data_IF_205868259023
#
_entry.id   IF_205868259023
#
_cell.length_a   1.000
_cell.length_b   1.000
_cell.length_c   1.000
_cell.angle_alpha   90.00
_cell.angle_beta   90.00
_cell.angle_gamma   90.00
#
_symmetry.space_group_name_H-M   'P 1'
#
loop_
_entity.id
_entity.type
_entity.pdbx_description
1 polymer ?
#
# COMPACT_ATOMS: atom_id res chain seq x y z
N UNK A 1 -42.88 1.66 13.54
CA UNK A 1 -41.84 0.42 12.15
C UNK A 1 -40.98 1.27 12.03
N UNK A 2 -39.57 0.72 12.60
CA UNK A 2 -38.53 1.27 12.63
C UNK A 2 -37.95 0.75 11.32
N UNK A 3 -37.65 1.78 10.23
CA UNK A 3 -37.37 1.33 8.93
C UNK A 3 -35.90 1.28 8.88
N UNK A 4 -35.85 -0.50 8.59
CA UNK A 4 -34.30 -1.27 8.63
C UNK A 4 -33.25 0.19 7.37
N UNK A 5 -32.10 0.62 7.57
CA UNK A 5 -31.22 1.48 6.36
C UNK A 5 -30.80 -0.11 5.53
N UNK A 6 -31.22 0.44 4.52
CA UNK A 6 -30.97 -0.20 3.30
C UNK A 6 -29.46 0.30 2.99
N UNK A 7 -28.58 -0.97 3.81
CA UNK A 7 -27.20 -0.94 3.55
C UNK A 7 -26.79 -1.38 1.63
N UNK A 8 -26.96 -0.60 1.37
CA UNK A 8 -26.90 -0.70 -0.18
C UNK A 8 -25.68 -0.09 -0.83
N UNK A 9 -24.42 -0.45 -1.36
CA UNK A 9 -23.67 -0.16 -1.74
C UNK A 9 -21.87 -0.10 -1.08
N UNK A 10 -21.81 -2.01 -1.01
CA UNK A 10 -20.75 -1.94 -0.63
C UNK A 10 -20.01 -1.76 -2.32
N UNK A 11 -19.62 -0.63 -2.39
CA UNK A 11 -18.74 -0.58 -3.38
C UNK A 11 -17.52 -1.55 -3.53
N UNK A 12 -17.31 -2.51 -4.28
CA UNK A 12 -16.06 -3.46 -4.34
C UNK A 12 -14.75 -2.75 -4.36
N UNK A 13 -14.67 -2.11 -3.46
CA UNK A 13 -13.40 -1.31 -3.33
C UNK A 13 -12.22 -2.72 -2.73
N UNK A 14 -11.32 -2.51 -4.00
CA UNK A 14 -10.35 -4.27 -3.93
C UNK A 14 -9.90 -3.81 -2.39
N UNK A 15 -10.21 -4.69 -1.42
CA UNK A 15 -10.02 -5.02 -0.05
C UNK A 15 -8.73 -5.56 -0.13
N UNK A 16 -7.67 -4.66 0.56
CA UNK A 16 -6.49 -5.19 1.19
C UNK A 16 -6.69 -6.19 2.23
N UNK A 17 -5.82 -7.28 2.02
CA UNK A 17 -6.07 -8.20 3.22
C UNK A 17 -4.28 -7.87 4.32
N UNK A 18 -4.40 -7.53 5.68
CA UNK A 18 -3.30 -7.37 5.83
C UNK A 18 -3.15 -8.79 7.03
N UNK A 19 -1.64 -9.34 7.95
CA UNK A 19 -1.99 -10.06 8.49
C UNK A 19 -1.70 -9.53 10.13
N UNK A 20 -2.89 -9.87 10.71
CA UNK A 20 -2.45 -9.45 12.03
C UNK A 20 -1.60 -10.13 13.05
N UNK A 21 -1.51 -10.02 14.42
CA UNK A 21 -0.73 -9.76 15.64
C UNK A 21 -0.61 -11.66 15.82
N UNK A 22 -1.73 -12.38 15.58
CA UNK A 22 -1.89 -13.71 15.78
C UNK A 22 -1.89 -14.62 14.23
N UNK A 23 -0.97 -13.94 13.03
CA UNK A 23 -1.36 -14.57 11.32
C UNK A 23 -2.23 -14.33 11.28
N UNK A 24 -3.79 -13.96 11.55
CA UNK A 24 -5.20 -13.97 10.54
C UNK A 24 -4.74 -13.13 9.73
N UNK A 25 -5.58 -13.39 8.52
CA UNK A 25 -5.71 -12.30 7.03
C UNK A 25 -7.23 -11.22 8.06
N UNK A 26 -6.71 -9.66 7.69
CA UNK A 26 -7.94 -8.98 8.15
C UNK A 26 -7.71 -8.04 7.13
N UNK A 27 -8.84 -7.40 6.59
CA UNK A 27 -9.18 -6.72 5.61
C UNK A 27 -8.33 -4.93 6.29
N UNK A 28 -8.17 -4.43 5.73
CA UNK A 28 -6.88 -2.94 6.09
C UNK A 28 -8.28 -1.81 5.42
N UNK A 29 -8.30 -0.90 6.38
CA UNK A 29 -9.07 0.12 6.28
C UNK A 29 -8.33 1.10 5.58
N UNK A 30 -8.81 1.95 4.41
CA UNK A 30 -7.66 3.15 4.14
C UNK A 30 -8.28 5.00 4.47
N UNK A 31 -7.32 4.95 5.26
CA UNK A 31 -7.87 6.18 5.63
C UNK A 31 -8.09 7.41 5.13
N UNK A 32 -6.94 7.49 4.02
CA UNK A 32 -6.58 8.52 3.11
C UNK A 32 -8.05 8.74 2.01
N UNK A 33 -8.73 6.96 1.67
CA UNK A 33 -9.80 7.02 1.12
C UNK A 33 -11.45 7.35 1.98
N UNK A 34 -11.15 6.82 3.12
CA UNK A 34 -12.00 7.69 4.39
C UNK A 34 -12.23 9.63 4.23
N UNK A 35 -10.43 10.03 3.95
CA UNK A 35 -10.67 11.09 4.51
C UNK A 35 -11.51 12.04 3.36
N UNK A 36 -10.92 11.71 1.64
CA UNK A 36 -11.37 11.87 0.16
C UNK A 36 -12.86 11.74 0.31
N UNK A 37 -13.70 10.72 1.14
CA UNK A 37 -14.75 10.44 1.00
C UNK A 37 -15.80 10.93 2.08
N UNK A 38 -15.15 11.98 3.12
CA UNK A 38 -15.58 12.64 4.38
C UNK A 38 -16.52 11.29 4.97
N UNK A 39 -15.89 10.48 5.57
CA UNK A 39 -16.64 9.37 6.30
C UNK A 39 -16.07 9.64 7.74
N UNK A 40 -16.21 9.98 8.70
CA UNK A 40 -15.46 10.58 9.88
C UNK A 40 -16.17 9.45 10.80
N UNK A 41 -17.05 8.07 10.47
CA UNK A 41 -17.82 8.04 12.07
C UNK A 41 -17.30 7.11 12.64
N UNK A 42 -15.88 7.08 12.21
CA UNK A 42 -15.23 6.19 13.37
C UNK A 42 -13.84 6.65 13.72
N UNK A 43 -13.61 7.34 12.99
CA UNK A 43 -12.36 8.35 13.37
C UNK A 43 -12.21 9.74 13.05
N UNK A 44 -11.66 10.45 14.26
CA UNK A 44 -12.30 11.87 14.63
C UNK A 44 -11.26 12.28 13.21
N UNK A 45 -12.05 13.72 12.50
CA UNK A 45 -11.70 14.27 11.33
C UNK A 45 -10.15 14.82 11.66
N UNK A 46 -10.03 15.45 12.97
CA UNK A 46 -8.32 15.84 13.41
C UNK A 46 -7.46 14.64 13.20
N UNK A 47 -7.74 13.52 13.25
CA UNK A 47 -6.64 12.76 13.62
C UNK A 47 -6.97 11.90 12.10
N UNK A 48 -7.62 11.87 11.54
CA UNK A 48 -7.91 11.31 10.22
C UNK A 48 -7.05 12.13 8.97
N UNK A 49 -6.69 13.41 9.53
CA UNK A 49 -5.90 14.43 8.79
C UNK A 49 -4.83 14.32 8.86
N UNK A 50 -4.64 13.49 10.34
CA UNK A 50 -3.06 13.68 10.58
C UNK A 50 -2.46 12.74 9.93
N UNK A 51 -3.36 11.53 10.02
CA UNK A 51 -2.75 9.94 9.68
C UNK A 51 -2.25 10.15 8.19
N UNK A 52 -3.40 10.72 7.43
CA UNK A 52 -3.72 10.63 6.29
C UNK A 52 -2.29 12.02 5.44
N UNK A 53 -1.50 13.06 6.43
CA UNK A 53 -0.64 13.69 6.00
C UNK A 53 0.88 12.79 6.51
N UNK A 54 0.83 11.90 7.36
CA UNK A 54 1.60 11.51 7.73
C UNK A 54 1.95 10.15 7.12
N UNK A 55 1.12 9.14 6.19
CA UNK A 55 1.51 8.25 5.23
C UNK A 55 1.74 9.10 3.76
N UNK A 56 1.31 10.11 3.19
CA UNK A 56 1.26 10.99 2.86
C UNK A 56 2.17 11.90 2.55
N UNK A 57 3.48 12.71 2.90
CA UNK A 57 4.24 13.28 2.48
C UNK A 57 4.66 13.67 1.52
N UNK A 58 4.99 13.12 0.82
CA UNK A 58 5.37 12.68 -0.77
C UNK A 58 4.15 12.81 -1.57
N UNK A 59 2.91 12.86 -1.92
CA UNK A 59 2.28 13.14 -2.28
C UNK A 59 1.99 14.50 -3.21
N UNK A 60 2.77 15.37 -2.08
CA UNK A 60 2.82 16.54 -1.94
C UNK A 60 3.98 16.99 -2.79
N UNK A 61 5.08 16.00 -2.86
CA UNK A 61 6.21 16.57 -3.78
C UNK A 61 7.13 15.71 -4.30
N UNK A 62 6.74 14.26 -4.60
CA UNK A 62 6.95 13.44 -5.99
C UNK A 62 6.63 14.25 -7.17
N UNK A 63 7.38 14.98 -7.91
CA UNK A 63 6.61 15.62 -8.74
C UNK A 63 6.02 14.45 -10.03
N UNK A 64 4.49 14.63 -9.92
CA UNK A 64 3.76 13.49 -10.57
C UNK A 64 4.64 13.19 -11.97
N UNK A 65 5.34 13.92 -12.38
CA UNK A 65 6.17 13.68 -13.88
C UNK A 65 7.50 12.63 -13.73
N UNK A 66 7.67 12.35 -12.63
CA UNK A 66 8.93 11.29 -12.51
C UNK A 66 7.75 9.71 -12.59
N UNK A 67 6.84 9.53 -12.02
CA UNK A 67 6.48 8.30 -12.42
C UNK A 67 5.63 8.22 -13.75
N UNK A 68 5.31 9.42 -14.19
CA UNK A 68 5.25 9.33 -15.69
C UNK A 68 6.63 9.53 -16.68
N UNK A 69 7.27 9.70 -16.19
CA UNK A 69 8.67 9.91 -17.39
C UNK A 69 9.32 9.01 -17.15
N UNK A 70 9.26 8.43 -15.65
CA UNK A 70 10.05 6.71 -16.09
C UNK A 70 9.33 5.85 -16.78
N UNK A 71 8.24 5.49 -17.20
CA UNK A 71 7.67 4.52 -18.30
C UNK A 71 7.99 4.81 -19.45
N UNK A 72 7.50 6.06 -19.55
CA UNK A 72 8.38 7.18 -21.10
C UNK A 72 9.47 7.17 -21.65
N UNK A 73 10.71 7.25 -20.73
CA UNK A 73 12.09 6.89 -21.20
C UNK A 73 12.27 5.45 -21.02
N UNK A 74 11.58 4.31 -20.30
CA UNK A 74 11.59 3.29 -20.54
C UNK A 74 11.09 2.88 -21.96
N UNK A 75 10.03 3.13 -22.61
CA UNK A 75 9.80 3.20 -23.98
C UNK A 75 10.06 3.60 -24.75
N UNK A 76 10.88 4.93 -24.75
CA UNK A 76 11.58 5.33 -25.65
C UNK A 76 12.97 4.74 -25.79
N UNK A 77 14.00 4.31 -25.28
CA UNK A 77 14.66 3.72 -25.09
C UNK A 77 14.55 2.17 -25.72
N UNK A 78 13.47 1.86 -25.54
CA UNK A 78 12.73 0.18 -26.11
C UNK A 78 12.50 0.56 -27.78
N UNK A 79 12.19 1.45 -27.87
CA UNK A 79 11.64 1.66 -29.56
C UNK A 79 12.73 2.24 -30.36
N UNK A 80 13.89 2.80 -29.62
CA UNK A 80 15.38 3.22 -30.02
C UNK A 80 15.65 1.70 -30.57
N UNK A 81 15.97 0.64 -29.47
CA UNK A 81 16.66 -0.15 -29.26
C UNK A 81 15.88 -1.02 -30.47
N UNK A 82 14.86 -1.25 -30.63
CA UNK A 82 13.92 -1.97 -31.86
C UNK A 82 13.97 -1.28 -33.05
N UNK A 83 13.85 -0.20 -33.23
CA UNK A 83 14.30 0.30 -34.70
C UNK A 83 15.67 0.03 -35.20
N UNK A 84 16.89 -0.34 -34.18
CA UNK A 84 18.22 -0.64 -34.45
C UNK A 84 18.05 -1.92 -35.16
N UNK A 85 17.99 -2.84 -34.08
CA UNK A 85 17.37 -4.26 -34.27
C UNK A 85 16.76 -4.95 -35.41
N UNK A 86 15.65 -3.56 -35.71
CA UNK A 86 14.64 -3.44 -37.30
C UNK A 86 15.60 -3.73 -37.79
N UNK A 87 16.10 -2.81 -38.15
CA UNK A 87 17.34 -2.07 -39.20
C UNK A 87 18.06 -3.38 -39.59
N UNK A 88 19.01 -3.31 -38.56
CA UNK A 88 19.56 -4.87 -38.49
C UNK A 88 19.44 -6.01 -39.11
N UNK A 89 18.22 -6.71 -38.49
CA UNK A 89 17.92 -7.68 -39.23
C UNK A 89 17.37 -7.61 -40.59
N UNK A 90 16.37 -6.52 -41.29
CA UNK A 90 16.36 -6.14 -42.85
C UNK A 90 17.75 -6.57 -43.63
N UNK A 91 19.12 -6.51 -42.85
CA UNK A 91 20.07 -6.61 -43.29
C UNK A 91 20.96 -7.85 -43.71
N UNK A 92 20.54 -8.80 -42.58
CA UNK A 92 21.58 -9.97 -41.98
C UNK A 92 20.57 -11.01 -42.38
N UNK A 93 19.46 -11.04 -42.55
CA UNK A 93 19.26 -12.50 -42.55
C UNK A 93 18.53 -13.39 -41.11
N UNK A 94 17.64 -14.00 -41.23
CA UNK A 94 16.83 -14.09 -40.10
C UNK A 94 17.47 -15.27 -39.20
N UNK A 95 17.78 -14.97 -37.91
CA UNK A 95 18.61 -16.39 -36.97
C UNK A 95 17.15 -16.18 -35.92
N UNK A 96 17.19 -17.97 -35.64
CA UNK A 96 15.76 -17.83 -34.59
C UNK A 96 16.10 -17.63 -33.15
N UNK A 97 17.40 -17.35 -33.08
CA UNK A 97 18.61 -16.99 -31.78
C UNK A 97 17.59 -15.51 -31.36
N UNK A 98 17.67 -14.50 -32.42
CA UNK A 98 17.09 -13.18 -32.15
C UNK A 98 15.54 -13.09 -31.61
N UNK A 99 14.76 -14.18 -32.11
CA UNK A 99 13.08 -14.14 -31.62
C UNK A 99 13.01 -14.72 -30.26
N UNK A 100 14.01 -15.52 -29.29
CA UNK A 100 14.19 -15.54 -28.26
C UNK A 100 14.55 -14.52 -27.42
N UNK A 101 15.54 -13.67 -27.61
CA UNK A 101 15.78 -12.74 -26.89
C UNK A 101 14.91 -11.62 -27.03
N UNK A 102 14.22 -11.02 -28.14
CA UNK A 102 13.14 -10.33 -28.44
C UNK A 102 12.14 -10.60 -27.32
N UNK A 103 11.65 -12.18 -26.94
CA UNK A 103 10.76 -12.59 -26.06
C UNK A 103 11.19 -12.44 -24.95
N UNK A 104 12.14 -12.92 -24.04
CA UNK A 104 12.75 -12.43 -22.49
C UNK A 104 12.87 -10.62 -22.93
N UNK A 105 13.02 -10.08 -23.49
CA UNK A 105 13.46 -8.56 -23.68
C UNK A 105 12.35 -8.03 -23.44
N UNK A 106 11.12 -8.38 -23.62
CA UNK A 106 9.25 -8.15 -23.83
C UNK A 106 8.81 -8.46 -21.94
N UNK A 107 9.24 -9.49 -21.98
CA UNK A 107 8.59 -9.90 -20.46
C UNK A 107 9.51 -9.19 -18.98
N UNK A 108 10.75 -9.25 -19.53
CA UNK A 108 11.39 -8.13 -18.53
C UNK A 108 10.87 -6.90 -17.75
N UNK A 109 10.92 -5.98 -18.72
CA UNK A 109 10.27 -4.77 -18.27
C UNK A 109 8.90 -4.74 -17.78
N UNK A 110 7.91 -5.31 -18.35
CA UNK A 110 6.67 -5.58 -17.90
C UNK A 110 6.73 -6.45 -16.89
N UNK A 111 7.26 -7.27 -16.53
CA UNK A 111 7.27 -7.66 -14.87
C UNK A 111 8.26 -6.57 -14.11
N UNK A 112 8.70 -6.00 -14.44
CA UNK A 112 9.66 -5.08 -13.45
C UNK A 112 8.48 -3.82 -13.25
N UNK A 113 7.69 -3.23 -13.93
CA UNK A 113 7.25 -2.42 -13.99
C UNK A 113 5.95 -3.23 -13.43
N UNK A 114 5.47 -3.97 -13.57
CA UNK A 114 4.50 -4.90 -12.32
C UNK A 114 4.86 -4.76 -10.89
N UNK A 115 6.32 -5.19 -10.99
CA UNK A 115 6.98 -5.81 -9.77
C UNK A 115 7.12 -4.60 -8.85
N UNK A 116 7.66 -3.62 -9.23
CA UNK A 116 8.17 -1.94 -8.67
C UNK A 116 6.55 -1.41 -8.31
N UNK A 117 5.58 -1.65 -8.89
CA UNK A 117 3.85 -1.32 -8.59
C UNK A 117 3.62 -2.16 -7.58
N UNK A 118 3.60 -3.23 -7.64
CA UNK A 118 3.02 -4.10 -6.35
C UNK A 118 4.11 -4.03 -5.33
N UNK A 119 5.49 -3.65 -5.86
CA UNK A 119 5.99 -3.35 -4.20
C UNK A 119 5.91 -1.55 -3.30
N UNK A 120 5.77 -0.83 -4.87
CA UNK A 120 4.97 0.57 -4.00
C UNK A 120 3.46 0.08 -3.39
N UNK A 121 2.84 -0.57 -3.74
CA UNK A 121 1.91 -0.68 -3.42
C UNK A 121 1.99 -0.83 -2.01
N UNK A 122 2.90 -2.42 -1.98
CA UNK A 122 3.13 -2.85 -0.60
C UNK A 122 3.35 -1.91 0.63
N UNK A 123 4.56 -0.96 0.22
CA UNK A 123 5.27 0.07 1.06
C UNK A 123 4.06 0.84 1.47
N UNK A 124 3.27 1.54 0.75
CA UNK A 124 2.18 2.46 0.78
C UNK A 124 0.86 1.69 1.94
N UNK A 125 1.07 0.71 1.97
CA UNK A 125 -0.22 -0.08 2.68
C UNK A 125 0.44 -0.36 4.15
N UNK A 126 1.71 -0.87 4.14
CA UNK A 126 2.78 -0.92 5.55
C UNK A 126 2.68 0.38 6.17
N UNK A 127 3.32 1.39 5.19
CA UNK A 127 2.76 3.04 5.53
C UNK A 127 1.86 3.17 6.36
N UNK A 128 0.28 3.02 5.98
CA UNK A 128 -0.37 3.54 6.35
C UNK A 128 -0.74 2.35 7.65
N UNK A 129 -0.92 0.86 7.54
CA UNK A 129 -0.85 0.23 8.90
C UNK A 129 0.23 1.32 10.34
N UNK A 130 1.50 1.24 10.19
CA UNK A 130 2.05 1.69 10.96
C UNK A 130 1.57 3.59 11.46
N UNK A 131 1.29 4.36 10.31
CA UNK A 131 0.51 5.60 10.98
C UNK A 131 -0.64 5.50 11.61
N UNK A 132 -1.41 4.55 11.09
CA UNK A 132 -2.62 3.98 11.76
C UNK A 132 -2.23 3.59 13.54
N UNK A 133 -1.29 2.85 13.80
CA UNK A 133 -0.86 2.27 14.72
C UNK A 133 -0.71 3.13 15.38
N UNK A 134 0.48 3.92 15.30
CA UNK A 134 1.48 5.23 15.94
C UNK A 134 0.36 6.23 16.62
N UNK A 135 -0.90 6.33 15.86
CA UNK A 135 -2.25 6.92 16.49
C UNK A 135 -3.19 6.00 17.10
N UNK A 136 -2.73 4.87 17.38
CA UNK A 136 -3.38 3.87 18.29
C UNK A 136 -4.70 3.50 17.97
N UNK A 137 -5.07 3.98 16.68
CA UNK A 137 -6.12 3.18 15.86
C UNK A 137 -6.16 1.92 15.34
N UNK A 138 -6.96 0.62 15.35
CA UNK A 138 -6.93 -0.31 14.74
C UNK A 138 -6.89 -0.28 13.51
N UNK A 139 -6.17 -0.66 12.65
CA UNK A 139 -5.96 -0.86 10.72
C UNK A 139 -7.03 -1.58 10.11
N UNK A 140 -7.83 -2.98 11.21
CA UNK A 140 -8.92 -3.39 10.53
C UNK A 140 -10.42 -2.67 10.42
N UNK A 141 -10.92 -2.31 11.99
CA UNK A 141 -11.90 -1.14 11.72
C UNK A 141 -11.78 0.20 11.94
N UNK A 142 -10.94 0.60 12.69
CA UNK A 142 -10.46 2.08 12.82
C UNK A 142 -10.61 2.70 14.29
N UNK A 143 -10.84 1.73 15.00
CA UNK A 143 -11.65 1.62 16.88
C UNK A 143 -10.34 2.17 17.68
N UNK A 144 -10.64 2.78 18.25
CA UNK A 144 -9.41 3.60 19.23
C UNK A 144 -8.98 2.66 19.85
N UNK A 145 -7.54 2.15 20.07
CA UNK A 145 -6.85 1.52 20.94
C UNK A 145 -6.13 1.75 22.13
N UNK A 146 -6.07 3.25 22.48
CA UNK A 146 -5.84 3.40 23.74
C UNK A 146 -6.45 3.20 24.98
N UNK A 147 -7.78 2.45 24.87
CA UNK A 147 -8.33 2.08 25.98
C UNK A 147 -8.46 0.54 26.20
N UNK A 148 -7.96 0.13 24.91
CA UNK A 148 -7.12 -1.55 25.06
C UNK A 148 -6.42 -2.21 26.13
N UNK A 149 -6.60 -2.91 27.03
CA UNK A 149 -5.47 -3.51 27.52
C UNK A 149 -4.17 -3.50 26.83
N UNK A 150 -3.24 -3.21 27.24
CA UNK A 150 -1.97 -3.78 26.77
C UNK A 150 -0.32 -4.82 27.42
N UNK A 151 -0.13 -5.89 26.62
CA UNK A 151 0.50 -6.80 27.07
C UNK A 151 1.51 -6.37 26.74
N UNK A 152 3.06 -7.14 27.70
CA UNK A 152 4.05 -7.35 27.10
C UNK A 152 4.41 -8.15 26.05
N UNK A 153 5.33 -7.96 24.98
CA UNK A 153 5.00 -9.13 24.44
C UNK A 153 6.44 -10.05 24.11
N UNK A 154 7.02 -9.62 25.59
CA UNK A 154 8.18 -10.76 25.90
C UNK A 154 9.40 -10.79 24.64
N UNK A 155 8.98 -10.02 23.78
CA UNK A 155 10.08 -10.10 22.62
C UNK A 155 11.20 -9.27 23.10
N UNK A 156 12.59 -9.60 23.15
CA UNK A 156 13.25 -8.34 23.51
C UNK A 156 13.66 -7.10 22.47
N UNK A 157 12.62 -6.74 21.87
CA UNK A 157 12.44 -6.31 20.83
C UNK A 157 12.03 -4.33 21.46
N UNK A 158 12.64 -4.02 22.06
CA UNK A 158 12.63 -2.92 22.88
C UNK A 158 11.53 -1.83 22.41
N UNK A 159 10.14 -1.74 22.91
CA UNK A 159 9.57 -0.45 22.24
C UNK A 159 8.18 -1.15 21.68
N UNK A 160 8.23 -2.54 21.83
CA UNK A 160 6.77 -2.66 21.58
C UNK A 160 5.86 -3.37 22.28
N UNK A 161 4.89 -3.44 22.42
CA UNK A 161 3.39 -3.76 23.24
C UNK A 161 2.48 -4.45 22.09
N UNK A 162 1.96 -5.43 22.88
CA UNK A 162 0.88 -6.29 21.72
C UNK A 162 -0.80 -5.69 22.56
N UNK A 163 -1.36 -5.81 21.98
CA UNK A 163 -2.91 -5.20 21.95
C UNK A 163 -3.86 -5.62 21.80
N UNK A 164 -5.43 -6.07 21.98
CA UNK A 164 -6.24 -6.48 20.94
C UNK A 164 -7.84 -5.60 21.05
N UNK A 165 -7.81 -5.20 19.93
CA UNK A 165 -8.99 -4.45 19.41
C UNK A 165 -10.65 -4.96 20.50
N UNK A 166 -10.87 -4.22 20.90
CA UNK A 166 -12.04 -4.58 21.65
C UNK A 166 -13.39 -5.07 20.78
N UNK A 167 -13.49 -4.33 19.71
CA UNK A 167 -14.22 -4.58 18.94
C UNK A 167 -14.27 -5.66 17.74
N UNK A 168 -12.94 -5.42 16.89
CA UNK A 168 -12.56 -6.64 15.83
C UNK A 168 -12.37 -7.98 16.84
N UNK A 169 -11.74 -7.82 17.78
CA UNK A 169 -10.91 -8.99 18.47
C UNK A 169 -9.23 -8.74 17.75
N UNK A 170 -8.72 -7.91 16.53
CA UNK A 170 -7.74 -7.83 15.73
C UNK A 170 -6.41 -7.80 16.73
N UNK A 171 -5.69 -8.75 16.58
CA UNK A 171 -4.05 -8.27 17.49
C UNK A 171 -3.32 -7.28 16.82
N UNK A 172 -2.38 -6.28 17.25
CA UNK A 172 -1.74 -5.74 16.86
C UNK A 172 -0.42 -5.25 17.88
N UNK A 173 0.95 -5.42 17.39
CA UNK A 173 2.17 -4.81 17.66
C UNK A 173 1.88 -3.15 17.67
N UNK A 174 2.00 -2.60 19.00
CA UNK A 174 1.79 -0.82 19.02
C UNK A 174 3.39 -0.53 19.75
N UNK A 175 3.57 0.85 19.53
CA UNK A 175 4.47 1.54 19.88
C UNK A 175 4.59 1.84 21.40
N UNK A 176 5.52 2.24 22.37
CA UNK A 176 5.08 2.49 23.66
C UNK A 176 4.86 3.49 23.89
N UNK A 177 5.36 5.12 22.90
CA UNK A 177 5.53 6.21 22.98
C UNK A 177 4.66 6.40 21.72
N UNK A 178 3.12 7.14 21.33
CA UNK A 178 2.96 7.45 20.82
C UNK A 178 3.93 8.83 19.89
N UNK A 179 4.08 8.49 18.38
CA UNK A 179 4.91 9.69 17.58
C UNK A 179 6.85 9.04 18.27
N UNK A 180 6.95 8.15 18.94
CA UNK A 180 8.58 7.35 18.67
C UNK A 180 8.49 6.13 17.80
N UNK A 181 8.30 6.79 16.41
CA UNK A 181 8.96 6.51 15.13
C UNK A 181 10.47 6.44 14.92
N UNK A 182 10.85 5.52 15.06
CA UNK A 182 12.25 5.23 14.69
C UNK A 182 13.07 5.73 13.59
#
# INVERSE_FOLDING_TARGET
MVSEPKNEQSTTSAKVSIVDARGKRVTQLDPVAMHLLHQHDVIPADDLRAIATQVDPREVKVRPWAAVLTPFWIILAYSGFFGYFYIFKRWRGWDPVLISFATFYFIFPIAFLIFGVYRARRRRWQRIKQAMLDHRYCPHCGYDLRGCPVADDGNDRVGSHMTVCSECGCAWRVPDEPGASL
#
